data_IF_521253773600
#
_entry.id   IF_521253773600
#
_cell.length_a   1.000
_cell.length_b   1.000
_cell.length_c   1.000
_cell.angle_alpha   90.00
_cell.angle_beta   90.00
_cell.angle_gamma   90.00
#
_symmetry.space_group_name_H-M   'P 1'
#
loop_
_entity.id
_entity.type
_entity.pdbx_description
1 polymer ?
#
# COMPACT_ATOMS: atom_id res chain seq x y z
N UNK A 1 -10.77 -5.72 30.75
CA UNK A 1 -10.05 -5.38 30.03
C UNK A 1 -10.72 -5.47 28.47
N UNK A 2 -10.60 -4.11 27.76
CA UNK A 2 -10.47 -3.73 26.61
C UNK A 2 -10.02 -4.71 25.68
N UNK A 3 -9.84 -4.61 24.77
CA UNK A 3 -9.55 -5.60 23.47
C UNK A 3 -8.05 -5.17 23.72
N UNK A 4 -7.91 -4.09 23.11
CA UNK A 4 -6.16 -3.13 23.18
C UNK A 4 -5.55 -3.98 24.32
N UNK A 5 -6.08 -3.70 25.61
CA UNK A 5 -5.84 -4.59 26.80
C UNK A 5 -4.86 -5.97 26.90
N UNK A 6 -6.33 -6.60 26.63
CA UNK A 6 -6.31 -7.74 26.13
C UNK A 6 -4.85 -8.67 25.77
N UNK A 7 -4.82 -7.88 24.32
CA UNK A 7 -3.87 -8.07 23.26
C UNK A 7 -2.86 -7.44 23.55
N UNK A 8 -2.25 -6.53 24.75
CA UNK A 8 -1.29 -6.16 24.99
C UNK A 8 -0.74 -6.89 25.95
N UNK A 9 -1.73 -7.27 26.84
CA UNK A 9 -1.37 -8.95 27.93
C UNK A 9 -0.76 -10.06 27.34
N UNK A 10 -1.64 -10.68 26.14
CA UNK A 10 -0.99 -11.77 25.44
C UNK A 10 0.15 -11.41 24.61
N UNK A 11 0.65 -10.41 24.36
CA UNK A 11 1.91 -9.64 23.48
C UNK A 11 2.83 -9.97 25.00
N UNK A 12 2.80 -9.37 25.89
CA UNK A 12 3.74 -9.20 27.20
C UNK A 12 3.72 -10.61 27.65
N UNK A 13 2.57 -11.31 27.61
CA UNK A 13 2.92 -12.99 28.55
C UNK A 13 3.76 -13.59 27.09
N UNK A 14 3.77 -13.58 25.72
CA UNK A 14 4.58 -14.15 25.06
C UNK A 14 6.14 -13.78 24.60
N UNK A 15 6.28 -12.49 25.65
CA UNK A 15 8.13 -12.28 25.56
C UNK A 15 8.36 -12.56 26.66
N UNK A 16 7.81 -13.19 27.73
CA UNK A 16 8.05 -13.30 29.12
C UNK A 16 10.09 -14.23 29.33
N UNK A 17 9.89 -14.77 28.11
CA UNK A 17 10.84 -15.78 27.78
C UNK A 17 12.12 -15.55 26.93
N UNK A 18 11.94 -13.85 26.37
CA UNK A 18 12.76 -13.29 25.39
C UNK A 18 13.13 -14.13 24.41
N UNK A 19 12.16 -14.32 23.31
CA UNK A 19 11.67 -14.84 22.50
C UNK A 19 12.62 -14.39 21.61
N UNK A 20 13.74 -15.28 20.35
CA UNK A 20 14.04 -14.66 19.11
C UNK A 20 13.31 -14.42 18.08
N UNK A 21 12.25 -15.15 18.44
CA UNK A 21 10.78 -15.48 17.36
C UNK A 21 9.70 -15.10 17.38
N UNK A 22 9.02 -14.09 17.10
CA UNK A 22 7.48 -13.94 17.97
C UNK A 22 6.81 -14.13 16.61
N UNK A 23 5.60 -15.19 16.74
CA UNK A 23 4.35 -15.56 15.97
C UNK A 23 3.39 -14.42 16.82
N UNK A 24 2.28 -13.84 16.03
CA UNK A 24 1.35 -13.16 16.23
C UNK A 24 0.14 -13.48 14.48
N UNK A 25 -0.94 -13.87 15.07
CA UNK A 25 -2.10 -14.74 14.03
C UNK A 25 -3.18 -13.01 14.71
N UNK A 26 -3.06 -12.44 13.52
CA UNK A 26 -4.25 -11.18 12.98
C UNK A 26 -4.41 -10.30 14.73
N UNK A 27 -3.11 -9.59 15.08
CA UNK A 27 -2.45 -9.25 16.72
C UNK A 27 -3.76 -7.87 16.63
N UNK A 28 -4.61 -7.24 15.29
CA UNK A 28 -4.87 -6.44 15.26
C UNK A 28 -6.36 -5.80 14.90
N UNK A 29 -6.58 -7.83 14.59
CA UNK A 29 -8.21 -7.19 14.33
C UNK A 29 -8.93 -7.21 15.58
N UNK A 30 -10.34 -6.62 15.21
CA UNK A 30 -11.52 -6.58 16.05
C UNK A 30 -11.10 -4.76 16.66
N UNK A 31 -9.67 -4.18 16.63
CA UNK A 31 -9.04 -3.15 17.52
C UNK A 31 -10.06 -1.75 16.33
N UNK A 32 -9.66 -0.70 17.63
CA UNK A 32 -9.96 0.50 16.58
C UNK A 32 -8.66 1.26 15.98
N UNK A 33 -8.72 2.19 15.54
CA UNK A 33 -7.54 2.55 14.96
C UNK A 33 -6.49 3.11 15.28
N UNK A 34 -6.65 4.18 16.45
CA UNK A 34 -5.85 4.45 17.57
C UNK A 34 -5.39 3.05 18.25
N UNK A 35 -6.16 2.43 18.81
CA UNK A 35 -5.56 0.90 19.74
C UNK A 35 -4.46 0.41 19.24
N UNK A 36 -4.89 0.31 17.52
CA UNK A 36 -4.14 -0.71 16.10
C UNK A 36 -2.97 -0.05 15.75
N UNK A 37 -2.66 1.02 15.82
CA UNK A 37 -1.84 2.18 15.97
C UNK A 37 -0.59 2.06 17.06
N UNK A 38 -1.42 2.20 18.35
CA UNK A 38 -0.70 1.77 19.37
C UNK A 38 0.09 0.69 19.65
N UNK A 39 -0.34 -0.90 19.26
CA UNK A 39 0.10 -2.21 18.95
C UNK A 39 1.31 -1.87 18.01
N UNK A 40 1.10 -1.72 16.81
CA UNK A 40 2.01 -1.58 16.04
C UNK A 40 3.33 -0.95 16.25
N UNK A 41 3.01 0.32 17.10
CA UNK A 41 4.29 1.31 17.32
C UNK A 41 5.11 0.32 18.51
N UNK A 42 4.18 -0.21 19.70
CA UNK A 42 4.68 -1.53 20.60
C UNK A 42 5.49 -2.34 19.76
N UNK A 43 4.90 -2.54 18.77
CA UNK A 43 5.70 -4.34 18.22
C UNK A 43 6.99 -3.88 17.46
N UNK A 44 6.75 -3.05 17.17
CA UNK A 44 8.16 -1.85 16.36
C UNK A 44 9.24 -1.73 17.14
N UNK A 45 8.60 -0.73 18.77
CA UNK A 45 9.48 -0.72 19.35
C UNK A 45 10.26 -2.19 19.72
N UNK A 46 9.50 -3.24 20.60
CA UNK A 46 10.16 -4.42 20.86
C UNK A 46 11.21 -4.91 19.92
N UNK A 47 10.13 -5.39 18.25
CA UNK A 47 11.82 -5.53 17.52
C UNK A 47 12.48 -4.90 17.72
N UNK A 48 12.53 -3.69 17.88
CA UNK A 48 14.10 -2.72 17.38
C UNK A 48 15.05 -3.07 19.04
N UNK A 49 14.47 -2.74 19.96
CA UNK A 49 14.93 -3.13 21.53
C UNK A 49 15.25 -4.72 21.68
N UNK A 50 14.63 -5.83 21.18
CA UNK A 50 14.95 -7.33 21.66
C UNK A 50 16.15 -7.75 19.99
N UNK A 51 15.88 -6.99 19.28
CA UNK A 51 16.47 -7.11 17.86
C UNK A 51 15.93 -8.59 17.53
N UNK A 52 14.58 -8.84 17.67
CA UNK A 52 13.66 -10.21 18.19
C UNK A 52 13.03 -10.39 16.38
N UNK A 53 12.75 -10.75 15.85
CA UNK A 53 12.14 -11.03 14.44
C UNK A 53 10.49 -10.93 14.97
N UNK A 54 9.70 -10.58 14.25
CA UNK A 54 8.25 -10.91 14.26
C UNK A 54 7.61 -11.39 12.85
N UNK A 55 7.05 -12.70 12.78
CA UNK A 55 6.07 -12.96 12.30
C UNK A 55 4.77 -12.77 12.40
N UNK A 56 3.98 -11.51 11.83
CA UNK A 56 2.44 -12.28 12.10
C UNK A 56 1.69 -12.31 10.41
N UNK A 57 0.19 -12.51 10.32
CA UNK A 57 -0.75 -12.25 9.79
C UNK A 57 -1.47 -11.11 9.72
N UNK A 58 -1.58 -11.04 8.81
CA UNK A 58 -2.93 -9.38 8.74
C UNK A 58 -3.72 -9.19 7.35
N UNK A 59 -5.23 -9.38 8.02
CA UNK A 59 -5.85 -8.98 6.06
C UNK A 59 -5.92 -7.55 6.19
N UNK A 60 -5.20 -6.76 6.79
CA UNK A 60 -4.90 -5.50 6.93
C UNK A 60 -3.69 -4.77 5.79
N UNK A 61 -4.38 -4.52 4.71
CA UNK A 61 -3.42 -3.99 3.98
C UNK A 61 -2.01 -3.08 3.93
N UNK A 62 -2.78 -2.00 4.44
CA UNK A 62 -1.74 -0.92 4.87
C UNK A 62 -1.14 -1.35 6.29
N UNK A 63 -1.20 -2.11 7.09
CA UNK A 63 -0.43 -2.52 8.20
C UNK A 63 1.21 -3.40 7.60
N UNK A 64 0.47 -3.37 6.16
CA UNK A 64 2.03 -4.39 5.35
C UNK A 64 2.88 -3.53 5.26
N UNK A 65 2.40 -2.42 5.05
CA UNK A 65 3.31 -1.41 4.53
C UNK A 65 4.47 -0.97 5.51
N UNK A 66 4.70 -1.43 6.44
CA UNK A 66 5.18 -1.12 7.90
C UNK A 66 6.05 -2.47 7.67
N UNK A 67 5.88 -3.40 6.99
CA UNK A 67 6.72 -4.80 7.31
C UNK A 67 8.26 -4.93 6.76
N UNK A 68 9.00 -5.47 6.99
CA UNK A 68 10.12 -5.36 6.27
C UNK A 68 10.58 -6.59 4.80
N UNK A 69 9.45 -7.49 4.92
CA UNK A 69 9.25 -8.73 4.20
C UNK A 69 7.72 -8.99 4.36
N UNK A 70 7.23 -9.21 3.15
CA UNK A 70 5.56 -9.43 2.88
C UNK A 70 5.75 -10.88 1.92
N UNK A 71 4.97 -11.28 2.87
CA UNK A 71 4.54 -12.94 1.59
C UNK A 71 2.66 -12.88 1.32
N UNK A 72 2.43 -12.86 0.22
CA UNK A 72 1.12 -12.90 -0.19
C UNK A 72 0.52 -14.17 -0.49
N UNK A 73 -0.57 -14.60 0.64
CA UNK A 73 -0.95 -16.06 0.09
C UNK A 73 -2.11 -16.19 0.11
N UNK A 74 -2.54 -16.77 -1.14
CA UNK A 74 -3.77 -17.22 -1.62
C UNK A 74 -3.74 -18.58 -2.20
N UNK A 75 -4.97 -19.58 -1.44
CA UNK A 75 -5.06 -20.89 -1.84
C UNK A 75 -3.88 -21.94 -1.47
N UNK A 76 -3.32 -21.56 -0.30
CA UNK A 76 -2.56 -21.82 0.19
C UNK A 76 -0.89 -22.02 -0.79
N UNK A 77 -0.68 -20.83 -1.30
CA UNK A 77 0.69 -20.55 -2.31
C UNK A 77 1.06 -19.12 -2.01
N UNK A 78 2.15 -19.16 -1.76
CA UNK A 78 2.69 -17.83 -2.10
C UNK A 78 3.01 -17.55 -3.52
N UNK A 79 1.92 -15.92 -3.72
CA UNK A 79 1.72 -15.98 -5.27
C UNK A 79 2.60 -14.30 -5.37
N UNK A 80 3.25 -13.80 -4.25
CA UNK A 80 4.11 -12.46 -3.93
C UNK A 80 4.75 -12.53 -2.83
N UNK A 81 5.98 -11.90 -2.73
CA UNK A 81 6.88 -11.64 -1.69
C UNK A 81 7.84 -10.75 -2.21
N UNK A 82 8.47 -9.45 -1.09
CA UNK A 82 9.04 -8.54 -1.27
C UNK A 82 8.90 -7.40 -0.10
N UNK A 83 9.21 -6.56 -0.11
CA UNK A 83 9.37 -5.08 0.66
C UNK A 83 7.99 -4.66 0.23
N UNK A 84 6.91 -3.72 0.71
CA UNK A 84 5.74 -3.10 0.80
C UNK A 84 6.31 -2.15 -0.87
N UNK A 85 7.41 -1.45 -1.10
CA UNK A 85 7.57 -0.81 -2.76
C UNK A 85 7.83 -1.75 -3.77
N UNK A 86 8.33 -3.34 -3.22
CA UNK A 86 8.75 -4.20 -4.42
C UNK A 86 6.92 -4.90 -5.11
N UNK A 87 6.40 -4.92 -4.00
CA UNK A 87 4.56 -5.49 -4.72
C UNK A 87 4.27 -4.46 -5.07
N UNK A 88 4.24 -2.93 -4.29
CA UNK A 88 3.54 -2.12 -5.09
C UNK A 88 4.55 -1.55 -6.32
N UNK A 89 5.24 -1.70 -6.71
CA UNK A 89 6.09 -1.22 -8.16
C UNK A 89 5.40 -2.24 -8.66
N UNK A 90 4.97 -3.70 -8.44
CA UNK A 90 5.12 -4.61 -9.36
C UNK A 90 3.72 -4.57 -10.29
N UNK A 91 2.54 -4.77 -9.24
CA UNK A 91 1.38 -4.95 -9.25
C UNK A 91 0.49 -3.77 -8.68
N UNK A 92 0.69 -2.89 -8.11
CA UNK A 92 -0.05 -2.04 -8.12
C UNK A 92 0.04 -0.58 -9.51
N UNK A 93 -0.93 -0.08 -9.81
CA UNK A 93 -0.98 0.98 -10.78
C UNK A 93 -1.04 2.09 -10.09
N UNK A 94 -0.20 3.20 -10.54
CA UNK A 94 -0.46 4.55 -10.23
C UNK A 94 -1.58 5.09 -11.16
N UNK A 95 -2.93 5.80 -10.45
CA UNK A 95 -3.39 6.56 -10.99
C UNK A 95 -2.77 8.09 -11.10
N UNK A 96 -2.85 8.52 -12.66
CA UNK A 96 -2.39 10.54 -12.46
C UNK A 96 -4.11 10.75 -13.70
N UNK A 97 -5.20 11.97 -12.53
CA UNK A 97 -5.99 12.03 -12.86
C UNK A 97 -5.52 13.78 -13.64
N UNK A 98 -5.82 14.34 -14.68
CA UNK A 98 -5.92 15.51 -15.51
C UNK A 98 -7.02 15.98 -15.64
N UNK A 99 -7.34 17.42 -14.99
CA UNK A 99 -8.30 17.87 -16.01
C UNK A 99 -8.29 18.95 -16.74
N UNK A 100 -8.67 18.86 -18.08
CA UNK A 100 -8.00 19.98 -19.26
C UNK A 100 -9.23 20.38 -19.79
N UNK A 101 -8.73 21.85 -19.76
CA UNK A 101 -10.22 22.40 -21.27
C UNK A 101 -9.52 22.15 -22.62
N UNK A 102 -8.23 22.50 -22.87
CA UNK A 102 -7.47 22.01 -24.23
C UNK A 102 -6.85 20.48 -24.36
N UNK A 103 -8.39 19.92 -24.63
CA UNK A 103 -7.87 18.27 -24.65
C UNK A 103 -7.23 18.07 -26.34
N UNK A 104 -7.66 19.02 -27.33
CA UNK A 104 -6.30 18.59 -28.93
C UNK A 104 -4.96 19.06 -28.22
N UNK A 105 -4.61 20.32 -27.30
CA UNK A 105 -3.14 20.56 -26.70
C UNK A 105 -2.63 19.60 -25.77
N UNK A 106 -3.62 19.14 -25.02
CA UNK A 106 -3.05 17.71 -24.08
C UNK A 106 -2.70 16.77 -24.99
N UNK A 107 -3.30 16.36 -25.98
CA UNK A 107 -3.13 15.17 -26.15
C UNK A 107 -1.89 15.15 -27.41
N UNK A 108 -1.41 16.22 -27.77
CA UNK A 108 0.13 16.71 -28.75
C UNK A 108 1.06 16.55 -27.60
N UNK A 109 0.87 16.74 -26.67
CA UNK A 109 2.24 17.17 -25.39
C UNK A 109 2.31 15.79 -25.17
N UNK A 110 1.30 14.82 -24.45
CA UNK A 110 1.52 13.37 -23.88
C UNK A 110 2.29 12.79 -24.90
N UNK A 111 3.53 12.23 -24.25
CA UNK A 111 4.44 10.82 -24.75
C UNK A 111 3.65 10.22 -26.04
N UNK A 112 4.29 9.65 -26.80
CA UNK A 112 3.30 8.42 -27.48
C UNK A 112 3.85 7.18 -26.97
N UNK A 113 2.53 6.52 -26.89
CA UNK A 113 2.45 5.50 -26.36
C UNK A 113 2.08 5.41 -24.71
N UNK A 114 1.64 6.64 -24.50
CA UNK A 114 1.01 6.91 -23.09
C UNK A 114 -0.05 6.31 -23.00
N UNK A 115 -1.11 5.43 -22.49
CA UNK A 115 -2.17 5.05 -21.94
C UNK A 115 -3.00 5.87 -21.34
N UNK A 116 -3.89 6.38 -21.93
CA UNK A 116 -4.86 7.39 -21.24
C UNK A 116 -5.99 7.00 -21.12
N UNK A 117 -7.26 7.05 -20.85
CA UNK A 117 -8.85 7.42 -20.86
C UNK A 117 -9.08 8.25 -20.51
N UNK A 118 -10.09 8.86 -21.96
CA UNK A 118 -11.18 10.04 -21.40
C UNK A 118 -12.52 9.56 -20.49
N UNK A 119 -12.64 9.87 -19.24
CA UNK A 119 -13.81 9.75 -17.95
C UNK A 119 -14.79 10.34 -18.30
N UNK A 120 -14.50 11.78 -18.78
CA UNK A 120 -15.57 12.67 -18.81
C UNK A 120 -15.07 13.83 -19.59
N UNK A 121 -15.38 14.86 -20.17
CA UNK A 121 -15.31 15.52 -20.96
C UNK A 121 -14.35 16.64 -20.33
N UNK A 122 -13.20 16.73 -20.49
CA UNK A 122 -12.11 17.06 -20.21
C UNK A 122 -11.08 16.37 -18.73
N UNK A 123 -11.93 15.24 -18.32
CA UNK A 123 -10.94 14.48 -17.33
C UNK A 123 -10.09 13.28 -18.13
N UNK A 124 -8.81 13.14 -17.96
CA UNK A 124 -8.27 12.41 -18.53
C UNK A 124 -7.79 11.30 -16.66
N UNK A 125 -7.93 10.04 -17.28
CA UNK A 125 -6.72 9.10 -16.24
C UNK A 125 -5.61 8.64 -17.04
N UNK A 126 -4.17 8.95 -16.71
CA UNK A 126 -3.61 8.29 -17.12
C UNK A 126 -2.49 7.08 -15.98
N UNK A 127 -2.01 6.32 -16.72
CA UNK A 127 -1.06 5.04 -15.57
C UNK A 127 -0.42 5.41 -15.57
N UNK A 128 0.81 5.75 -14.83
CA UNK A 128 2.47 6.29 -14.74
C UNK A 128 2.99 4.69 -13.80
N UNK A 129 4.39 4.65 -14.99
CA UNK A 129 4.65 3.13 -13.94
C UNK A 129 5.47 3.48 -12.76
N UNK A 130 5.78 4.81 -12.91
CA UNK A 130 6.54 5.30 -11.53
C UNK A 130 6.15 6.80 -11.20
N UNK A 131 6.44 7.31 -10.35
CA UNK A 131 6.17 8.78 -9.61
C UNK A 131 7.16 9.91 -10.91
N UNK A 132 8.09 9.07 -11.22
CA UNK A 132 9.35 10.13 -12.08
C UNK A 132 8.71 10.04 -13.87
N UNK A 133 7.82 9.36 -14.12
CA UNK A 133 7.04 9.37 -15.03
C UNK A 133 5.91 10.30 -14.72
N UNK A 134 5.42 10.21 -13.77
CA UNK A 134 4.14 10.98 -13.56
C UNK A 134 4.77 12.47 -13.59
N UNK A 135 5.80 12.73 -12.94
CA UNK A 135 6.02 14.00 -13.03
C UNK A 135 6.67 14.47 -14.76
N UNK A 136 7.24 13.52 -15.20
CA UNK A 136 7.49 14.15 -16.61
C UNK A 136 6.55 14.37 -17.29
N UNK A 137 5.32 13.39 -17.33
CA UNK A 137 4.05 13.61 -18.28
C UNK A 137 3.40 15.17 -17.52
N UNK A 138 3.04 15.20 -16.44
CA UNK A 138 3.09 16.81 -15.51
C UNK A 138 3.82 17.78 -16.42
N UNK A 139 5.10 17.87 -16.23
CA UNK A 139 5.88 18.86 -16.61
C UNK A 139 6.16 19.06 -18.33
N UNK A 140 5.53 18.04 -19.04
CA UNK A 140 5.47 18.35 -20.46
C UNK A 140 3.98 18.86 -20.72
N UNK A 141 2.88 18.47 -19.99
CA UNK A 141 1.60 18.69 -20.48
C UNK A 141 1.21 20.39 -19.55
N UNK A 142 2.06 20.20 -18.62
CA UNK A 142 1.38 21.58 -17.72
C UNK A 142 1.02 22.97 -18.68
N UNK A 143 1.11 23.08 -18.97
CA UNK A 143 0.28 24.33 -19.95
C UNK A 143 -1.27 24.22 -20.29
N UNK A 144 -1.37 22.74 -20.21
CA UNK A 144 -2.49 22.03 -20.60
C UNK A 144 -3.48 21.58 -20.03
N UNK A 145 -2.76 21.75 -18.35
CA UNK A 145 -3.23 21.05 -17.31
C UNK A 145 -4.05 22.37 -16.02
N UNK A 146 -5.22 22.17 -15.90
CA UNK A 146 -6.02 22.88 -15.16
C UNK A 146 -5.58 22.50 -13.63
N UNK A 147 -6.03 20.73 -13.56
CA UNK A 147 -6.04 20.28 -12.32
C UNK A 147 -5.35 19.16 -12.30
N UNK A 148 -4.32 18.90 -11.18
CA UNK A 148 -4.13 17.22 -11.09
C UNK A 148 -4.42 16.67 -10.17
N UNK A 149 -4.15 15.33 -9.89
CA UNK A 149 -4.51 14.33 -8.83
C UNK A 149 -3.34 13.13 -9.10
N UNK A 150 -2.57 12.78 -8.09
CA UNK A 150 -1.41 12.10 -8.51
C UNK A 150 -2.04 10.87 -6.98
N UNK A 151 -2.52 9.62 -6.77
CA UNK A 151 -2.20 8.59 -6.54
C UNK A 151 -1.32 7.35 -6.82
N UNK A 152 -0.26 7.15 -6.17
CA UNK A 152 0.07 6.21 -5.93
C UNK A 152 -0.39 4.89 -5.86
N UNK A 153 -0.35 3.76 -6.81
CA UNK A 153 -0.68 2.49 -6.12
C UNK A 153 -0.57 1.91 -4.43
N UNK A 154 -1.52 0.97 -4.46
CA UNK A 154 -1.61 0.70 -2.45
C UNK A 154 -1.33 -0.78 -2.82
N UNK A 155 -1.39 -1.16 -1.40
CA UNK A 155 -0.96 -2.56 -1.00
C UNK A 155 -2.60 -3.22 -1.93
N UNK A 156 -3.81 -2.76 -1.32
CA UNK A 156 -4.95 -3.09 -2.10
C UNK A 156 -5.01 -3.41 -3.37
N UNK A 157 -4.66 -2.26 -4.33
CA UNK A 157 -4.12 -2.23 -5.62
C UNK A 157 -3.61 -3.65 -6.17
N UNK A 158 -2.24 -3.96 -5.68
CA UNK A 158 -1.66 -4.87 -5.83
C UNK A 158 -2.22 -6.54 -5.20
N UNK A 159 -2.90 -6.34 -4.21
CA UNK A 159 -3.70 -7.95 -3.94
C UNK A 159 -4.73 -7.46 -5.02
N UNK A 160 -5.65 -7.00 -5.27
CA UNK A 160 -6.67 -7.27 -6.08
C UNK A 160 -6.07 -8.00 -7.05
N UNK A 161 -5.02 -6.87 -8.00
CA UNK A 161 -4.17 -7.52 -9.37
C UNK A 161 -3.72 -8.76 -9.43
N UNK A 162 -3.45 -9.26 -8.37
CA UNK A 162 -2.66 -10.31 -7.68
C UNK A 162 -3.88 -11.76 -7.92
N UNK A 163 -4.93 -11.52 -7.30
CA UNK A 163 -6.04 -12.41 -6.56
C UNK A 163 -7.36 -12.38 -7.35
N UNK A 164 -7.46 -11.04 -7.79
CA UNK A 164 -8.93 -10.91 -8.58
C UNK A 164 -9.64 -10.17 -7.42
N UNK A 165 -9.57 -10.32 -6.01
CA UNK A 165 -10.73 -10.14 -5.10
C UNK A 165 -10.25 -8.75 -4.37
N UNK A 166 -11.67 -8.49 -3.90
CA UNK A 166 -11.31 -7.36 -3.38
C UNK A 166 -11.38 -7.79 -1.43
N UNK A 167 -10.41 -7.44 -1.03
CA UNK A 167 -10.23 -7.61 0.69
C UNK A 167 -11.77 -6.96 1.11
N UNK A 168 -12.38 -7.79 1.68
CA UNK A 168 -13.45 -7.56 2.72
C UNK A 168 -12.97 -7.23 3.82
#
# INVERSE_FOLDING_TARGET
LSGGQKRRVDIARALLNSPDLLFLDEPTTGLDIQTRESIWSLLKQIQKEEQMTIVLTTHYLNEADDADKIYIVDHGQVIAQGSADQIKGNYARNVLRILSQDVAGLEKRLPRGCTWEQVKEGEFILQPKTTQEALTLLAQAGPYIEQFEFQPGTMDDAFMALTGREVR
#
